data_IF_220601146799
#
_entry.id   IF_220601146799
#
_cell.length_a   1.000
_cell.length_b   1.000
_cell.length_c   1.000
_cell.angle_alpha   90.00
_cell.angle_beta   90.00
_cell.angle_gamma   90.00
#
_symmetry.space_group_name_H-M   'P 1'
#
loop_
_entity.id
_entity.type
_entity.pdbx_description
1 polymer ?
#
# COMPACT_ATOMS: atom_id res chain seq x y z
N UNK A 1 17.31 -56.70 -7.24
CA UNK A 1 16.52 -55.97 -6.01
C UNK A 1 17.59 -54.93 -6.00
N UNK A 2 16.66 -53.73 -5.55
CA UNK A 2 14.89 -53.30 -5.40
C UNK A 2 14.81 -52.04 -6.48
N UNK A 3 14.31 -51.89 -8.08
CA UNK A 3 13.62 -50.71 -8.41
C UNK A 3 12.58 -50.07 -7.47
N UNK A 4 13.19 -49.35 -6.65
CA UNK A 4 12.18 -48.38 -5.50
C UNK A 4 11.45 -47.57 -6.54
N UNK A 5 10.50 -47.50 -7.45
CA UNK A 5 9.10 -46.97 -8.01
C UNK A 5 9.12 -45.19 -7.46
N UNK A 6 9.36 -44.38 -7.57
CA UNK A 6 8.95 -43.22 -7.08
C UNK A 6 7.73 -42.74 -7.66
N UNK A 7 6.91 -43.50 -6.93
CA UNK A 7 5.08 -42.68 -7.16
C UNK A 7 5.54 -41.70 -7.52
N UNK A 8 5.00 -41.14 -8.96
CA UNK A 8 4.28 -39.91 -8.78
C UNK A 8 3.44 -39.15 -7.82
N UNK A 9 3.64 -38.54 -6.76
CA UNK A 9 2.45 -38.05 -5.76
C UNK A 9 1.56 -37.35 -6.83
N UNK A 10 0.20 -37.30 -7.74
CA UNK A 10 -0.46 -36.80 -8.24
C UNK A 10 -0.09 -34.99 -8.16
N UNK A 11 0.14 -34.95 -9.50
CA UNK A 11 0.35 -33.46 -10.15
C UNK A 11 -1.18 -32.55 -9.43
N UNK A 12 -1.04 -32.54 -7.69
CA UNK A 12 -2.00 -31.09 -7.35
C UNK A 12 -2.08 -30.47 -8.09
N UNK A 13 -3.22 -29.90 -8.55
CA UNK A 13 -3.13 -28.43 -8.94
C UNK A 13 -2.76 -27.70 -8.40
N UNK A 14 -1.80 -27.57 -9.31
CA UNK A 14 -0.42 -26.17 -8.57
C UNK A 14 -1.65 -25.26 -8.33
N UNK A 15 -1.75 -24.82 -6.52
CA UNK A 15 -2.81 -23.66 -6.28
C UNK A 15 -1.69 -22.25 -6.93
N UNK A 16 -0.48 -22.71 -6.96
CA UNK A 16 0.07 -21.34 -7.82
C UNK A 16 -0.83 -20.77 -9.06
N UNK A 17 -1.43 -21.41 -9.82
CA UNK A 17 -2.01 -21.00 -11.12
C UNK A 17 -3.16 -20.59 -10.82
N UNK A 18 -3.74 -20.01 -9.52
CA UNK A 18 -5.11 -19.93 -8.91
C UNK A 18 -4.58 -18.63 -8.22
N UNK A 19 -3.63 -18.43 -7.95
CA UNK A 19 -3.59 -17.24 -6.80
C UNK A 19 -4.18 -16.19 -7.21
N UNK A 20 -4.42 -15.35 -8.34
CA UNK A 20 -5.28 -14.64 -8.63
C UNK A 20 -6.93 -14.66 -8.10
N UNK A 21 -7.20 -15.97 -8.49
CA UNK A 21 -8.49 -16.44 -7.83
C UNK A 21 -8.57 -16.19 -6.76
N UNK A 22 -7.56 -17.02 -5.61
CA UNK A 22 -7.91 -16.73 -4.13
C UNK A 22 -7.95 -15.94 -3.89
N UNK A 23 -7.11 -14.19 -4.44
CA UNK A 23 -6.90 -13.61 -3.92
C UNK A 23 -8.20 -12.74 -4.06
N UNK A 24 -9.08 -12.93 -5.40
CA UNK A 24 -9.94 -12.39 -5.36
C UNK A 24 -11.40 -12.86 -4.27
N UNK A 25 -11.36 -14.48 -4.64
CA UNK A 25 -12.43 -14.75 -3.09
C UNK A 25 -12.14 -14.04 -1.54
N UNK A 26 -10.99 -14.09 -1.19
CA UNK A 26 -10.44 -14.27 0.01
C UNK A 26 -10.94 -12.25 0.07
N UNK A 27 -10.54 -11.41 -0.88
CA UNK A 27 -10.70 -10.14 -1.20
C UNK A 27 -12.16 -9.86 -0.48
N UNK A 28 -13.08 -10.38 -1.34
CA UNK A 28 -14.64 -10.01 -1.54
C UNK A 28 -14.70 -10.57 -0.29
N UNK A 29 -14.86 -11.76 0.34
CA UNK A 29 -15.23 -12.58 1.51
C UNK A 29 -14.99 -11.30 2.65
N UNK A 30 -13.63 -10.75 3.19
CA UNK A 30 -13.27 -10.22 4.07
C UNK A 30 -13.69 -8.55 3.91
N UNK A 31 -13.54 -8.26 2.12
CA UNK A 31 -14.13 -6.94 2.04
C UNK A 31 -15.30 -6.77 2.39
N UNK A 32 -16.08 -7.39 1.60
CA UNK A 32 -17.66 -7.70 2.44
C UNK A 32 -17.97 -7.66 4.08
N UNK A 33 -16.99 -8.17 4.70
CA UNK A 33 -17.08 -8.00 6.18
C UNK A 33 -16.83 -6.70 6.54
N UNK A 34 -15.35 -6.26 6.31
CA UNK A 34 -14.97 -4.91 6.58
C UNK A 34 -15.79 -3.87 6.22
N UNK A 35 -16.50 -3.49 5.04
CA UNK A 35 -17.32 -2.73 4.29
C UNK A 35 -18.35 -2.57 5.31
N UNK A 36 -19.19 -4.10 5.63
CA UNK A 36 -20.25 -3.25 6.12
C UNK A 36 -20.51 -3.96 7.74
N UNK A 37 -19.43 -4.36 8.24
CA UNK A 37 -19.49 -4.60 9.83
C UNK A 37 -18.76 -3.62 10.36
N UNK A 38 -17.43 -3.38 9.86
CA UNK A 38 -16.61 -2.47 10.77
C UNK A 38 -17.60 -0.85 10.88
N UNK A 39 -16.81 -0.55 12.26
CA UNK A 39 -17.47 1.48 12.48
C UNK A 39 -17.11 2.15 11.17
N UNK A 40 -18.09 3.30 11.01
CA UNK A 40 -17.78 4.54 10.38
C UNK A 40 -16.52 4.96 10.51
N UNK A 41 -15.94 5.39 9.25
CA UNK A 41 -14.69 6.08 9.67
C UNK A 41 -13.76 5.39 10.27
N UNK A 42 -13.72 3.95 10.04
CA UNK A 42 -12.87 2.69 10.43
C UNK A 42 -11.27 3.21 9.79
N UNK A 43 -10.60 4.19 8.68
CA UNK A 43 -10.28 4.98 8.38
C UNK A 43 -9.63 6.21 9.05
N UNK A 44 -8.07 5.92 9.15
CA UNK A 44 -7.67 7.35 9.82
C UNK A 44 -7.92 8.08 8.53
N UNK A 45 -8.30 9.50 9.09
CA UNK A 45 -9.04 10.45 8.22
C UNK A 45 -10.39 10.45 7.59
N UNK A 46 -11.06 9.26 8.21
CA UNK A 46 -12.42 8.62 7.63
C UNK A 46 -13.08 9.55 7.34
N UNK A 47 -13.36 10.69 8.40
CA UNK A 47 -14.41 11.65 8.27
C UNK A 47 -14.07 12.68 7.32
N UNK A 48 -13.00 12.96 7.06
CA UNK A 48 -12.64 14.12 5.85
C UNK A 48 -12.92 13.21 4.51
N UNK A 49 -12.57 11.64 4.37
CA UNK A 49 -12.53 11.24 3.16
C UNK A 49 -14.26 11.61 2.90
N UNK A 50 -14.81 10.91 3.57
CA UNK A 50 -16.70 11.27 3.25
C UNK A 50 -16.91 12.42 3.21
N UNK A 51 -16.17 13.20 3.90
CA UNK A 51 -16.79 14.55 3.62
C UNK A 51 -16.25 15.36 1.88
N UNK A 52 -15.15 14.95 1.59
CA UNK A 52 -14.91 15.31 0.27
C UNK A 52 -15.09 14.47 -0.96
N UNK A 53 -15.49 12.83 -0.36
CA UNK A 53 -16.26 12.11 -1.61
C UNK A 53 -17.68 12.58 -1.45
N UNK A 54 -18.53 13.19 -0.51
CA UNK A 54 -19.67 13.72 -0.45
C UNK A 54 -20.12 14.95 -1.15
N UNK A 55 -18.75 16.05 -1.04
CA UNK A 55 -18.67 16.74 -1.64
C UNK A 55 -18.60 17.65 -3.37
N UNK A 56 -17.90 15.94 -3.50
CA UNK A 56 -17.50 15.76 -5.26
C UNK A 56 -18.93 15.37 -5.55
N UNK A 57 -20.00 15.22 -5.21
CA UNK A 57 -21.19 14.38 -6.07
C UNK A 57 -22.30 15.63 -5.36
N UNK A 58 -21.70 17.26 -4.72
CA UNK A 58 -22.71 18.10 -4.10
C UNK A 58 -23.95 17.20 -3.11
N UNK A 59 -23.06 16.52 -2.12
CA UNK A 59 -23.80 15.78 -0.86
C UNK A 59 -23.22 15.93 0.54
N UNK A 60 -22.90 17.26 0.55
CA UNK A 60 -22.00 17.87 1.80
C UNK A 60 -23.03 17.08 2.82
N UNK A 61 -22.70 16.94 3.80
CA UNK A 61 -23.34 16.03 4.78
C UNK A 61 -22.78 16.97 6.38
N UNK A 62 -24.15 16.86 7.00
CA UNK A 62 -23.67 17.47 8.11
C UNK A 62 -23.43 16.42 9.57
N UNK A 63 -22.65 15.73 9.85
CA UNK A 63 -22.51 14.62 10.57
C UNK A 63 -22.33 15.16 11.69
N UNK A 64 -22.16 16.87 12.35
CA UNK A 64 -22.49 16.75 13.33
C UNK A 64 -23.60 16.03 14.05
N UNK A 65 -24.90 16.54 13.27
CA UNK A 65 -26.10 15.79 13.58
C UNK A 65 -26.30 14.17 13.99
N UNK A 66 -24.97 13.63 13.56
CA UNK A 66 -24.49 11.81 13.79
C UNK A 66 -23.84 11.79 15.23
N UNK A 67 -23.88 12.95 15.58
CA UNK A 67 -23.04 12.77 17.12
C UNK A 67 -21.59 12.55 16.63
N UNK A 68 -21.08 13.45 15.38
CA UNK A 68 -19.48 13.76 14.80
C UNK A 68 -19.39 14.97 15.03
N UNK A 69 -18.64 15.80 16.03
CA UNK A 69 -18.85 16.83 16.29
C UNK A 69 -17.68 18.00 14.93
N UNK A 70 -16.58 17.43 14.74
CA UNK A 70 -15.88 17.72 13.51
C UNK A 70 -14.99 16.74 12.65
N UNK A 71 -14.77 17.42 11.80
CA UNK A 71 -14.49 16.96 10.01
C UNK A 71 -12.76 16.70 10.97
N UNK A 72 -12.46 15.56 11.42
CA UNK A 72 -11.67 15.06 12.16
C UNK A 72 -11.14 13.56 11.58
N UNK A 73 -10.62 12.54 12.52
CA UNK A 73 -10.52 11.20 12.28
C UNK A 73 -10.45 10.81 13.66
N UNK A 74 -11.76 9.44 13.50
CA UNK A 74 -11.73 8.37 14.53
C UNK A 74 -12.99 7.74 14.55
N UNK A 75 -13.51 7.12 15.41
CA UNK A 75 -14.92 6.65 15.64
C UNK A 75 -15.30 6.55 17.07
N UNK A 76 -14.78 7.70 17.76
CA UNK A 76 -15.24 7.56 19.39
C UNK A 76 -16.28 8.45 19.15
N UNK A 77 -17.19 9.30 18.21
CA UNK A 77 -18.59 9.71 18.81
C UNK A 77 -19.72 8.22 18.18
N UNK A 78 -19.11 7.48 18.23
CA UNK A 78 -20.01 6.13 17.80
C UNK A 78 -20.17 5.34 18.66
N UNK A 79 -19.20 5.27 20.04
CA UNK A 79 -18.75 4.36 21.21
C UNK A 79 -20.33 4.23 21.92
N UNK A 80 -21.11 5.59 22.34
CA UNK A 80 -22.38 5.77 23.16
C UNK A 80 -23.32 4.95 22.43
N UNK A 81 -23.58 5.41 21.08
CA UNK A 81 -24.68 4.16 19.99
C UNK A 81 -24.20 3.25 19.83
N UNK A 82 -23.41 2.76 20.07
CA UNK A 82 -22.79 0.96 19.80
C UNK A 82 -23.08 0.11 21.72
N UNK A 83 -22.67 1.31 22.44
CA UNK A 83 -23.40 0.39 23.91
C UNK A 83 -24.50 0.79 23.76
N UNK A 84 -25.75 1.61 23.91
CA UNK A 84 -26.98 1.86 24.12
C UNK A 84 -27.94 0.88 22.96
N UNK A 85 -27.19 0.61 21.80
CA UNK A 85 -28.01 -0.13 21.04
C UNK A 85 -28.89 0.68 19.71
N UNK A 86 -28.37 1.99 20.21
CA UNK A 86 -28.96 2.90 18.88
C UNK A 86 -28.87 3.42 17.70
N UNK A 87 -27.46 2.91 17.44
CA UNK A 87 -26.64 2.72 16.65
C UNK A 87 -27.11 2.59 15.30
N UNK A 88 -28.06 1.45 15.09
CA UNK A 88 -28.92 1.41 13.98
C UNK A 88 -29.99 3.07 13.37
N UNK A 89 -30.45 3.45 14.72
CA UNK A 89 -31.52 4.55 14.47
C UNK A 89 -30.75 5.78 14.21
N UNK A 90 -29.09 5.77 15.05
CA UNK A 90 -28.86 6.83 14.66
C UNK A 90 -28.09 7.50 12.93
N UNK A 91 -27.31 6.04 12.43
CA UNK A 91 -26.52 5.95 11.05
C UNK A 91 -27.32 5.71 10.26
N UNK A 92 -28.49 4.73 10.56
CA UNK A 92 -29.22 4.27 9.34
C UNK A 92 -30.34 4.81 8.70
N UNK A 93 -31.74 4.92 9.82
CA UNK A 93 -33.05 5.34 10.17
C UNK A 93 -32.70 7.04 9.84
N UNK A 94 -32.00 7.95 10.45
CA UNK A 94 -31.72 9.25 10.50
C UNK A 94 -31.35 9.62 9.09
N UNK A 95 -32.10 10.84 8.36
CA UNK A 95 -32.16 11.11 7.10
C UNK A 95 -30.70 12.21 7.14
N UNK A 96 -29.87 12.17 6.37
CA UNK A 96 -28.98 13.15 6.34
C UNK A 96 -29.33 14.49 6.06
N UNK A 97 -28.86 15.11 6.64
CA UNK A 97 -28.80 16.71 6.28
C UNK A 97 -27.74 17.20 5.57
N UNK A 98 -28.19 17.88 4.24
CA UNK A 98 -27.07 18.69 3.18
C UNK A 98 -26.78 19.51 3.52
N UNK A 99 -26.16 20.30 3.43
CA UNK A 99 -25.57 21.90 3.36
C UNK A 99 -25.11 21.82 2.11
N UNK A 100 -25.00 23.49 1.88
CA UNK A 100 -24.47 23.84 0.71
C UNK A 100 -22.53 23.51 1.11
N UNK A 101 -22.06 23.32 -0.19
CA UNK A 101 -20.29 23.33 0.18
C UNK A 101 -19.42 24.42 0.70
N UNK A 102 -20.21 25.66 0.23
CA UNK A 102 -19.60 27.16 0.86
C UNK A 102 -19.25 27.35 2.60
N UNK A 103 -20.37 25.95 2.96
CA UNK A 103 -20.91 26.78 4.25
C UNK A 103 -20.12 25.27 5.12
N UNK A 104 -19.03 24.35 4.52
CA UNK A 104 -17.59 23.42 4.80
C UNK A 104 -16.98 23.76 6.11
N UNK A 105 -17.16 23.39 7.26
CA UNK A 105 -16.37 23.79 8.69
C UNK A 105 -15.00 23.51 8.27
N UNK A 106 -14.80 22.25 7.28
CA UNK A 106 -12.95 22.33 6.76
C UNK A 106 -12.65 22.69 5.47
N UNK A 107 -11.53 23.43 5.13
CA UNK A 107 -11.73 23.22 3.93
C UNK A 107 -11.13 21.71 3.11
N UNK A 108 -11.51 21.43 2.20
CA UNK A 108 -11.94 19.96 1.23
C UNK A 108 -10.96 20.09 0.47
N UNK A 109 -10.20 20.88 0.45
CA UNK A 109 -9.06 20.65 -1.07
C UNK A 109 -9.57 20.57 -1.96
N UNK A 110 -10.74 21.02 -2.62
CA UNK A 110 -11.17 21.05 -4.09
C UNK A 110 -10.99 21.57 -4.90
N UNK A 111 -9.92 22.62 -5.01
CA UNK A 111 -10.02 23.67 -5.69
C UNK A 111 -9.42 22.93 -7.19
N UNK A 112 -8.48 21.99 -6.70
CA UNK A 112 -7.44 21.57 -7.62
C UNK A 112 -7.86 20.02 -8.31
N UNK A 113 -8.65 19.60 -9.12
CA UNK A 113 -8.58 18.65 -9.65
C UNK A 113 -7.94 17.56 -10.22
N UNK A 114 -6.90 17.87 -10.21
CA UNK A 114 -5.62 17.48 -10.86
C UNK A 114 -4.92 17.27 -9.94
N UNK A 115 -5.30 16.63 -8.91
CA UNK A 115 -4.47 16.41 -7.27
C UNK A 115 -5.25 14.87 -6.93
N UNK A 116 -4.20 14.22 -6.22
CA UNK A 116 -4.40 12.45 -5.67
C UNK A 116 -5.68 12.83 -4.65
N UNK A 117 -6.06 14.32 -4.36
CA UNK A 117 -7.09 14.20 -3.11
C UNK A 117 -8.16 13.85 -3.96
N UNK A 118 -8.41 14.82 -4.87
CA UNK A 118 -9.76 14.91 -5.81
C UNK A 118 -9.99 13.05 -6.42
N UNK A 119 -8.59 13.53 -7.76
CA UNK A 119 -8.91 11.80 -8.32
C UNK A 119 -9.09 10.54 -7.21
N UNK A 120 -7.97 10.68 -6.60
CA UNK A 120 -8.47 9.42 -5.82
C UNK A 120 -10.06 9.09 -5.02
N UNK A 121 -10.73 9.99 -4.70
CA UNK A 121 -12.13 9.94 -3.94
C UNK A 121 -13.31 9.87 -4.92
N UNK A 122 -12.85 10.25 -6.18
CA UNK A 122 -14.10 9.70 -7.56
C UNK A 122 -14.75 8.13 -7.46
N UNK A 123 -14.14 7.36 -7.02
CA UNK A 123 -14.79 6.25 -6.97
C UNK A 123 -15.39 6.17 -5.31
N UNK A 124 -14.83 6.42 -4.10
CA UNK A 124 -16.05 6.83 -2.86
C UNK A 124 -17.05 7.36 -3.16
N UNK A 125 -16.64 8.94 -4.24
CA UNK A 125 -17.88 9.67 -4.30
C UNK A 125 -19.28 9.00 -5.39
N UNK A 126 -18.52 8.34 -6.12
CA UNK A 126 -19.98 7.31 -7.36
C UNK A 126 -20.50 6.54 -6.01
N UNK A 127 -19.98 6.05 -5.39
CA UNK A 127 -20.69 4.90 -4.16
C UNK A 127 -21.29 5.92 -3.22
N UNK A 128 -21.14 7.07 -2.50
CA UNK A 128 -21.76 8.18 -1.97
C UNK A 128 -22.95 8.39 -2.30
N UNK A 129 -22.95 8.62 -3.80
CA UNK A 129 -24.13 9.35 -4.72
C UNK A 129 -25.27 7.67 -4.87
N UNK A 130 -24.81 6.78 -5.10
CA UNK A 130 -25.36 5.61 -4.81
C UNK A 130 -26.31 5.24 -3.94
N UNK A 131 -25.27 5.29 -2.70
CA UNK A 131 -25.99 5.37 -1.24
C UNK A 131 -26.90 6.56 -0.58
N UNK A 132 -26.83 7.34 -0.78
CA UNK A 132 -27.46 8.68 -1.18
C UNK A 132 -29.09 8.35 -2.04
N UNK A 133 -28.89 7.86 -3.23
CA UNK A 133 -30.21 6.94 -3.77
C UNK A 133 -30.65 5.95 -3.45
N UNK A 134 -29.76 5.34 -3.00
CA UNK A 134 -30.80 3.92 -2.12
C UNK A 134 -31.80 4.31 -0.59
N UNK A 135 -30.97 5.11 -0.27
CA UNK A 135 -31.64 5.64 1.17
C UNK A 135 -30.60 6.85 1.92
N UNK A 136 -30.98 7.77 1.39
CA UNK A 136 -30.42 9.24 2.21
C UNK A 136 -29.80 9.15 3.81
N UNK A 137 -29.27 8.37 3.95
CA UNK A 137 -28.29 8.45 5.54
C UNK A 137 -27.06 8.25 5.66
N UNK A 138 -26.17 8.78 6.45
CA UNK A 138 -25.07 8.65 6.39
C UNK A 138 -24.39 7.24 6.62
N UNK A 139 -25.06 6.52 7.44
CA UNK A 139 -25.00 4.58 6.96
C UNK A 139 -24.53 4.08 6.01
N UNK A 140 -25.76 4.51 4.66
CA UNK A 140 -26.17 4.14 4.14
C UNK A 140 -25.16 4.38 2.95
N UNK A 141 -24.81 5.58 2.85
CA UNK A 141 -23.98 6.46 2.00
C UNK A 141 -22.69 5.86 2.31
N UNK A 142 -21.77 5.57 3.35
CA UNK A 142 -21.04 5.22 3.64
C UNK A 142 -21.05 3.72 3.60
N UNK A 143 -21.43 2.81 3.75
CA UNK A 143 -21.68 1.74 3.47
C UNK A 143 -21.60 1.09 1.91
N UNK A 144 -22.24 1.87 0.66
CA UNK A 144 -22.58 1.52 -0.11
C UNK A 144 -21.37 2.11 -0.63
N UNK A 145 -20.68 3.25 -0.62
CA UNK A 145 -19.26 3.50 -0.67
C UNK A 145 -18.48 2.82 -0.89
N UNK A 146 -18.25 2.26 0.95
CA UNK A 146 -17.44 1.06 0.71
C UNK A 146 -16.92 -0.23 0.12
N UNK A 147 -18.48 -0.51 -0.08
CA UNK A 147 -18.79 -1.64 -0.80
C UNK A 147 -18.37 -1.60 -2.50
N UNK A 148 -18.41 -0.34 -2.59
CA UNK A 148 -18.42 0.07 -4.34
C UNK A 148 -16.78 -0.17 -4.63
N UNK A 149 -16.21 1.07 -3.37
CA UNK A 149 -14.76 0.99 -3.86
C UNK A 149 -14.13 -0.30 -3.40
N UNK A 150 -14.87 -1.24 -2.52
CA UNK A 150 -13.24 -2.48 -2.26
C UNK A 150 -14.30 -3.13 -3.59
N UNK A 151 -15.41 -3.65 -4.04
CA UNK A 151 -15.01 -4.22 -5.52
C UNK A 151 -14.41 -3.70 -5.99
N UNK A 152 -14.57 -2.50 -6.79
CA UNK A 152 -13.60 -2.08 -7.82
C UNK A 152 -12.38 -2.28 -7.69
N UNK A 153 -11.53 -1.65 -6.71
CA UNK A 153 -10.38 -2.09 -6.51
C UNK A 153 -9.78 -3.17 -6.08
N UNK A 154 -10.32 -4.36 -5.31
CA UNK A 154 -10.23 -5.53 -5.57
C UNK A 154 -10.23 -6.17 -7.18
N UNK A 155 -11.12 -5.93 -7.85
CA UNK A 155 -11.17 -6.17 -9.33
C UNK A 155 -10.25 -5.72 -9.95
N UNK A 156 -9.78 -4.78 -9.66
CA UNK A 156 -8.60 -4.02 -10.34
C UNK A 156 -7.57 -4.82 -9.97
N UNK A 157 -6.98 -5.44 -9.03
CA UNK A 157 -6.15 -6.17 -8.08
C UNK A 157 -5.67 -7.43 -8.66
N UNK A 158 -6.67 -7.93 -8.61
CA UNK A 158 -7.55 -9.59 -9.59
C UNK A 158 -6.47 -9.24 -10.92
N UNK A 159 -7.14 -8.21 -11.69
CA UNK A 159 -6.66 -8.39 -13.39
C UNK A 159 -5.04 -8.13 -13.00
N UNK A 160 -4.51 -6.96 -12.37
CA UNK A 160 -2.93 -6.76 -11.93
C UNK A 160 -2.17 -8.21 -11.31
N UNK A 161 -2.99 -9.12 -10.47
CA UNK A 161 -1.81 -10.43 -9.97
C UNK A 161 -2.69 -11.23 -11.35
N UNK A 162 -3.34 -11.32 -12.27
CA UNK A 162 -3.59 -11.84 -13.50
C UNK A 162 -2.67 -11.67 -14.01
N UNK A 163 -2.44 -10.64 -14.62
CA UNK A 163 -1.67 -9.98 -16.00
C UNK A 163 -0.08 -10.45 -15.50
N UNK A 164 0.42 -10.46 -14.20
CA UNK A 164 1.92 -10.66 -13.60
C UNK A 164 2.54 -12.18 -14.16
N UNK A 165 3.64 -11.99 -14.66
CA UNK A 165 4.33 -13.06 -14.99
C UNK A 165 5.19 -13.68 -13.47
N UNK A 166 5.87 -13.45 -12.49
CA UNK A 166 6.08 -13.11 -11.25
C UNK A 166 6.42 -12.63 -10.15
N UNK A 167 6.39 -13.20 -9.00
CA UNK A 167 5.51 -12.10 -7.71
C UNK A 167 3.80 -12.48 -7.52
N UNK A 168 3.42 -13.13 -8.19
CA UNK A 168 1.54 -13.30 -7.69
C UNK A 168 1.80 -13.39 -6.43
N UNK A 169 2.30 -14.66 -5.88
CA UNK A 169 2.41 -14.23 -4.45
C UNK A 169 2.44 -13.00 -3.51
N UNK A 170 3.11 -12.99 -3.91
CA UNK A 170 3.54 -11.34 -3.13
C UNK A 170 2.44 -10.43 -3.02
N UNK A 171 2.15 -10.13 -4.22
CA UNK A 171 1.03 -9.28 -4.50
C UNK A 171 -0.21 -9.65 -3.70
N UNK A 172 -0.72 -11.28 -3.73
CA UNK A 172 -1.68 -11.09 -3.14
C UNK A 172 -1.29 -11.43 -2.16
N UNK A 173 0.02 -11.65 -1.15
CA UNK A 173 -0.24 -11.63 0.16
C UNK A 173 -0.41 -9.96 0.88
N UNK A 174 0.53 -8.81 0.08
CA UNK A 174 0.54 -7.70 0.61
C UNK A 174 -0.89 -7.25 0.32
N UNK A 175 -1.69 -7.53 -0.53
CA UNK A 175 -3.15 -7.24 -0.44
C UNK A 175 -4.26 -7.62 -0.01
N UNK A 176 -3.87 -9.01 0.95
CA UNK A 176 -4.92 -9.71 1.72
C UNK A 176 -4.47 -9.14 3.23
N UNK A 177 -3.37 -8.16 3.49
CA UNK A 177 -3.42 -7.59 4.41
C UNK A 177 -4.45 -6.87 5.26
N UNK A 178 -4.52 -6.68 6.44
CA UNK A 178 -5.59 -6.46 7.13
C UNK A 178 -5.63 -4.80 6.68
N UNK A 179 -4.72 -3.66 6.58
CA UNK A 179 -4.22 -2.66 6.23
C UNK A 179 -4.67 -2.64 4.58
N UNK A 180 -4.40 -3.38 3.79
CA UNK A 180 -5.06 -2.76 2.03
C UNK A 180 -6.37 -3.07 2.15
N UNK A 181 -6.61 -4.02 2.95
CA UNK A 181 -8.51 -4.67 2.93
C UNK A 181 -8.69 -3.60 3.88
N UNK A 182 -8.86 -2.73 4.27
CA UNK A 182 -9.37 -2.03 4.98
C UNK A 182 -9.15 -0.79 4.26
N UNK A 183 -8.23 -0.19 3.69
CA UNK A 183 -7.65 0.49 2.88
C UNK A 183 -8.93 0.39 1.10
N UNK A 184 -8.88 -0.59 0.94
CA UNK A 184 -9.72 -1.07 -0.19
C UNK A 184 -11.39 -0.63 0.37
N UNK A 185 -11.52 -1.10 1.40
CA UNK A 185 -13.08 -0.94 2.10
C UNK A 185 -13.27 0.27 2.54
N UNK A 186 -12.49 1.24 2.34
CA UNK A 186 -12.99 2.28 3.32
C UNK A 186 -13.47 3.97 2.12
N UNK A 187 -13.18 4.70 2.36
CA UNK A 187 -13.23 6.08 1.57
C UNK A 187 -11.81 6.50 0.98
N UNK A 188 -11.01 6.16 1.54
CA UNK A 188 -9.62 6.83 1.56
C UNK A 188 -9.14 6.73 0.03
N UNK A 189 -8.19 7.59 -0.50
CA UNK A 189 -7.71 8.00 -1.90
C UNK A 189 -6.50 7.24 -1.83
N UNK A 190 -5.99 6.25 -0.85
CA UNK A 190 -4.71 5.51 -0.66
C UNK A 190 -4.79 4.57 -1.54
N UNK A 191 -5.99 3.95 -1.49
CA UNK A 191 -6.62 2.79 -2.49
C UNK A 191 -5.99 2.77 -4.47
N UNK A 192 -6.53 4.08 -4.79
CA UNK A 192 -5.94 4.18 -5.88
C UNK A 192 -4.31 4.23 -5.80
N UNK A 193 -3.45 5.19 -5.38
CA UNK A 193 -2.12 4.71 -4.78
C UNK A 193 -1.51 3.57 -5.01
N UNK A 194 -2.81 2.47 -4.03
CA UNK A 194 -2.37 1.15 -4.06
C UNK A 194 -2.29 0.44 -5.45
N UNK A 195 -3.16 0.73 -6.19
CA UNK A 195 -3.52 -0.41 -7.13
C UNK A 195 -2.44 0.53 -8.45
N UNK A 196 -2.49 1.71 -8.30
CA UNK A 196 -1.53 2.63 -9.32
C UNK A 196 -0.32 1.76 -9.57
N UNK A 197 0.50 2.19 -8.19
CA UNK A 197 1.94 1.39 -7.65
C UNK A 197 1.92 -0.03 -7.99
N UNK A 198 0.98 -1.34 -7.78
CA UNK A 198 0.97 -2.17 -8.01
C UNK A 198 1.13 -2.66 -9.68
N UNK A 199 0.01 -2.03 -10.66
CA UNK A 199 0.33 -1.65 -11.69
C UNK A 199 1.51 -1.49 -12.36
N UNK A 200 2.03 -0.26 -11.98
CA UNK A 200 3.45 -0.04 -12.42
C UNK A 200 4.82 -0.44 -12.07
N UNK A 201 4.76 -1.33 -10.71
CA UNK A 201 5.70 -2.57 -11.05
C UNK A 201 4.78 -3.68 -11.50
N UNK A 202 3.90 -3.82 -12.12
CA UNK A 202 3.44 -5.70 -12.71
C UNK A 202 4.13 -5.49 -14.05
N UNK A 203 3.95 -3.74 -14.58
CA UNK A 203 4.06 -3.71 -16.24
C UNK A 203 6.10 -3.75 -15.66
N UNK A 204 6.74 -3.25 -14.74
CA UNK A 204 8.52 -3.52 -15.65
C UNK A 204 8.62 -4.71 -14.81
N UNK A 205 8.03 -5.67 -14.18
CA UNK A 205 8.22 -7.10 -13.93
C UNK A 205 7.92 -7.73 -15.33
N UNK A 206 6.48 -7.46 -16.27
CA UNK A 206 6.58 -8.29 -17.39
C UNK A 206 7.28 -7.88 -18.41
N UNK A 207 7.65 -6.56 -18.57
CA UNK A 207 8.63 -6.21 -19.43
C UNK A 207 10.14 -6.98 -19.20
N UNK A 208 10.45 -7.10 -17.62
CA UNK A 208 11.68 -8.14 -17.52
C UNK A 208 11.43 -9.32 -17.81
N UNK A 209 10.18 -10.00 -17.40
CA UNK A 209 10.29 -11.60 -17.69
C UNK A 209 10.19 -11.90 -19.23
N UNK A 210 9.34 -10.62 -20.08
CA UNK A 210 9.23 -11.40 -21.86
C UNK A 210 10.62 -10.68 -22.63
N UNK A 211 11.80 -9.76 -21.78
CA UNK A 211 12.94 -9.19 -22.13
C UNK A 211 12.18 -8.52 -23.33
N UNK A 212 11.67 -7.81 -23.55
CA UNK A 212 10.92 -7.22 -24.56
C UNK A 212 9.84 -6.16 -23.79
N UNK A 213 10.39 -4.71 -24.71
CA UNK A 213 9.13 -3.96 -24.14
C UNK A 213 8.36 -3.77 -25.84
N UNK A 214 7.06 -3.65 -25.57
CA UNK A 214 6.08 -3.22 -26.72
C UNK A 214 5.81 -2.29 -27.14
N UNK A 215 5.24 -1.44 -28.49
CA UNK A 215 4.74 -0.44 -28.33
C UNK A 215 3.45 0.07 -27.24
N UNK A 216 2.58 -0.93 -27.01
CA UNK A 216 1.61 -0.83 -25.96
C UNK A 216 2.28 -0.90 -24.44
N UNK A 217 3.28 -1.19 -24.25
CA UNK A 217 4.15 -0.89 -23.12
C UNK A 217 4.60 0.38 -22.55
N UNK A 218 4.46 0.66 -24.09
CA UNK A 218 4.76 2.43 -23.82
C UNK A 218 3.69 3.50 -23.39
N UNK A 219 2.42 2.87 -23.99
CA UNK A 219 1.62 3.64 -24.12
C UNK A 219 0.60 3.38 -22.22
N UNK A 220 0.61 2.16 -22.07
CA UNK A 220 0.50 1.95 -20.53
C UNK A 220 1.51 2.88 -19.48
N UNK A 221 2.97 2.26 -19.74
CA UNK A 221 3.89 3.45 -18.70
C UNK A 221 3.20 4.98 -18.92
N UNK A 222 3.52 5.44 -19.82
CA UNK A 222 2.64 6.59 -19.78
C UNK A 222 1.49 7.48 -19.45
N UNK A 223 0.53 6.41 -19.98
CA UNK A 223 -0.71 6.31 -18.58
C UNK A 223 -0.47 5.72 -17.21
N UNK A 224 0.20 5.66 -16.45
CA UNK A 224 0.63 4.77 -15.01
C UNK A 224 1.44 6.12 -14.88
N UNK A 225 2.33 6.43 -15.24
CA UNK A 225 3.01 7.44 -14.81
C UNK A 225 2.28 8.93 -14.37
N UNK A 226 1.04 9.21 -15.73
CA UNK A 226 0.31 10.13 -15.60
C UNK A 226 -0.94 10.35 -14.27
N UNK A 227 -1.10 8.71 -14.16
CA UNK A 227 -2.09 8.47 -13.06
C UNK A 227 -1.33 8.28 -11.62
N UNK A 228 0.14 8.12 -11.70
CA UNK A 228 0.92 8.14 -10.41
C UNK A 228 0.74 9.24 -10.20
N UNK A 229 1.44 10.63 -10.82
CA UNK A 229 1.63 11.78 -10.76
C UNK A 229 0.05 12.52 -9.99
N UNK A 230 -1.18 12.30 -10.81
CA UNK A 230 -2.29 12.89 -10.46
C UNK A 230 -3.00 12.29 -8.94
N UNK A 231 -2.64 10.95 -9.11
CA UNK A 231 -3.52 9.76 -8.54
C UNK A 231 -3.03 9.07 -7.03
N UNK A 232 -1.42 9.28 -6.88
CA UNK A 232 -0.96 8.76 -5.78
C UNK A 232 0.16 9.87 -4.72
N UNK A 233 0.32 9.80 -3.67
CA UNK A 233 1.32 10.47 -3.04
C UNK A 233 2.10 10.50 -3.60
N UNK A 234 3.35 11.67 -3.27
CA UNK A 234 4.22 11.98 -3.62
C UNK A 234 5.43 10.75 -3.49
N UNK A 235 5.35 10.20 -2.42
CA UNK A 235 6.31 9.29 -2.08
C UNK A 235 6.41 7.81 -3.04
N UNK A 236 5.25 7.82 -3.61
CA UNK A 236 5.10 6.68 -4.91
C UNK A 236 5.05 7.05 -5.93
N UNK A 237 5.72 8.46 -5.98
CA UNK A 237 6.28 8.45 -7.52
C UNK A 237 7.62 8.22 -7.69
N UNK A 238 8.10 8.01 -6.87
CA UNK A 238 9.86 7.64 -7.21
C UNK A 238 9.83 6.00 -7.64
N UNK A 239 8.37 5.16 -7.56
CA UNK A 239 8.83 4.07 -8.50
C UNK A 239 8.52 4.27 -9.79
N UNK A 240 8.60 4.97 -10.11
CA UNK A 240 8.23 5.60 -11.84
C UNK A 240 10.01 6.07 -12.27
N UNK A 241 10.81 6.18 -11.31
CA UNK A 241 12.24 5.92 -12.01
C UNK A 241 12.94 5.32 -12.23
N UNK A 242 12.57 3.73 -11.53
CA UNK A 242 12.92 2.85 -11.93
C UNK A 242 12.41 2.36 -13.59
N UNK A 243 11.33 2.94 -14.40
CA UNK A 243 11.01 2.72 -15.66
C UNK A 243 12.34 3.19 -16.85
N UNK A 244 12.69 3.73 -16.74
CA UNK A 244 13.69 4.75 -17.73
C UNK A 244 15.16 3.13 -17.62
N UNK A 245 15.52 2.74 -16.23
CA UNK A 245 16.20 1.66 -15.98
C UNK A 245 15.99 0.25 -16.52
N UNK A 246 14.50 0.29 -16.34
CA UNK A 246 14.04 -1.31 -16.98
C UNK A 246 13.78 -1.04 -18.18
N UNK A 247 13.52 -0.09 -19.06
CA UNK A 247 13.90 -0.36 -20.24
C UNK A 247 14.69 -0.52 -21.14
N UNK A 248 16.37 0.68 -20.30
CA UNK A 248 17.48 0.08 -20.34
C UNK A 248 17.86 -1.53 -20.71
N UNK A 249 17.70 -1.80 -19.35
CA UNK A 249 17.91 -3.26 -18.60
C UNK A 249 17.26 -4.24 -19.86
N UNK A 250 15.81 -3.77 -20.10
CA UNK A 250 15.26 -5.08 -21.09
C UNK A 250 15.93 -5.01 -22.90
N UNK A 251 16.41 -3.86 -22.94
CA UNK A 251 16.84 -3.36 -24.50
C UNK A 251 18.12 -3.94 -24.65
N UNK A 252 18.97 -4.03 -23.68
CA UNK A 252 20.10 -4.72 -23.25
C UNK A 252 20.57 -6.09 -22.96
N UNK A 253 18.91 -7.08 -22.33
CA UNK A 253 19.10 -8.45 -23.06
C UNK A 253 18.91 -8.88 -24.28
N UNK A 254 19.92 -9.88 -23.95
CA UNK A 254 19.61 -10.84 -25.44
C UNK A 254 18.60 -11.39 -25.55
N UNK A 255 17.98 -11.69 -26.50
CA UNK A 255 16.50 -12.10 -26.81
C UNK A 255 16.61 -13.55 -27.19
N UNK A 256 18.00 -14.20 -27.15
CA UNK A 256 17.71 -15.85 -27.09
C UNK A 256 19.41 -16.11 -26.50
N UNK A 257 19.59 -16.96 -26.34
CA UNK A 257 20.62 -17.58 -25.29
C UNK A 257 22.00 -17.82 -25.97
N UNK A 258 21.67 -18.23 -27.64
CA UNK A 258 22.76 -18.11 -28.71
C UNK A 258 23.06 -16.70 -28.66
N UNK A 259 22.54 -15.43 -28.10
CA UNK A 259 22.87 -14.38 -28.27
C UNK A 259 23.52 -13.67 -27.11
N UNK A 260 23.50 -14.91 -26.03
CA UNK A 260 23.95 -14.24 -24.75
C UNK A 260 25.28 -14.55 -24.82
N UNK A 261 25.71 -15.52 -25.26
CA UNK A 261 27.49 -15.55 -25.06
C UNK A 261 28.13 -14.64 -26.50
N UNK A 262 27.48 -14.05 -27.28
CA UNK A 262 27.68 -13.49 -28.21
C UNK A 262 27.66 -11.86 -27.41
N UNK A 263 26.86 -11.64 -27.06
CA UNK A 263 26.54 -10.25 -26.02
C UNK A 263 27.81 -9.91 -24.59
N UNK A 264 27.51 -11.35 -24.20
CA UNK A 264 28.83 -11.61 -23.19
C UNK A 264 29.70 -11.23 -23.60
N UNK A 265 30.83 -12.02 -24.53
CA UNK A 265 31.83 -11.86 -25.16
C UNK A 265 31.80 -10.02 -25.69
N UNK A 266 30.88 -9.52 -26.27
CA UNK A 266 31.47 -8.11 -27.03
C UNK A 266 30.97 -6.89 -26.00
N UNK A 267 30.14 -7.14 -25.14
CA UNK A 267 30.21 -6.30 -23.67
C UNK A 267 31.07 -6.86 -22.45
N UNK A 268 31.87 -7.72 -22.12
CA UNK A 268 32.67 -7.96 -21.11
C UNK A 268 33.28 -6.85 -20.89
N UNK A 269 33.99 -6.17 -21.68
CA UNK A 269 34.54 -4.58 -21.25
C UNK A 269 33.80 -3.74 -20.79
N UNK A 270 32.88 -3.47 -21.17
CA UNK A 270 31.73 -2.04 -20.67
C UNK A 270 30.93 -2.79 -19.10
N UNK A 271 30.36 -4.27 -18.91
CA UNK A 271 29.74 -4.50 -18.25
C UNK A 271 31.31 -4.26 -16.79
N UNK A 272 32.67 -4.60 -17.27
CA UNK A 272 33.71 -4.44 -16.45
C UNK A 272 34.09 -2.88 -16.03
N UNK A 273 33.77 -1.99 -16.99
CA UNK A 273 33.55 -0.52 -16.76
C UNK A 273 32.77 -0.26 -15.54
N UNK A 274 31.21 -0.54 -15.96
CA UNK A 274 30.33 -0.50 -14.76
C UNK A 274 30.55 -1.13 -13.35
N UNK A 275 31.38 -2.29 -13.43
CA UNK A 275 31.84 -3.18 -12.27
C UNK A 275 33.22 -2.03 -11.40
N UNK A 276 33.91 -1.57 -12.37
CA UNK A 276 35.38 -0.96 -11.89
C UNK A 276 34.82 0.41 -11.61
N UNK A 277 33.88 1.00 -11.92
CA UNK A 277 33.43 2.15 -11.21
C UNK A 277 32.38 2.12 -10.48
N UNK A 278 32.14 1.54 -10.49
CA UNK A 278 30.83 0.78 -9.33
C UNK A 278 30.91 1.58 -7.89
N UNK A 279 32.07 1.79 -7.23
CA UNK A 279 32.10 2.66 -6.42
C UNK A 279 32.58 4.32 -6.29
N UNK A 280 32.87 4.37 -7.42
CA UNK A 280 33.18 5.64 -7.53
C UNK A 280 31.28 6.37 -7.94
N UNK A 281 30.90 5.36 -8.45
CA UNK A 281 29.51 6.00 -9.03
C UNK A 281 28.58 5.98 -7.72
N UNK A 282 28.33 4.53 -7.14
CA UNK A 282 27.91 5.00 -5.08
C UNK A 282 28.46 6.20 -4.71
N UNK A 283 29.66 6.26 -4.57
CA UNK A 283 30.16 7.55 -3.55
C UNK A 283 29.77 9.28 -4.23
N UNK A 284 29.71 9.05 -6.03
CA UNK A 284 29.05 9.97 -6.34
C UNK A 284 27.31 10.23 -6.15
N UNK A 285 26.91 9.26 -6.17
CA UNK A 285 25.33 8.99 -5.42
C UNK A 285 24.99 9.20 -4.15
N UNK A 286 25.99 9.02 -3.13
CA UNK A 286 26.29 9.44 -1.96
C UNK A 286 26.50 11.05 -2.00
N UNK A 287 27.59 11.19 -2.27
CA UNK A 287 27.88 13.01 -2.35
C UNK A 287 26.67 13.54 -2.30
N UNK A 288 25.83 13.30 -3.75
CA UNK A 288 24.63 14.03 -4.10
C UNK A 288 23.73 13.49 -3.20
N UNK A 289 23.53 12.49 -2.50
CA UNK A 289 22.58 12.47 -1.24
C UNK A 289 23.24 13.29 -0.39
N UNK A 290 24.35 13.58 0.69
CA UNK A 290 24.20 14.65 1.31
C UNK A 290 24.30 15.72 1.31
N UNK A 291 25.03 16.16 -0.25
CA UNK A 291 24.60 18.13 -1.10
C UNK A 291 23.10 18.45 -0.57
N UNK A 292 22.35 17.63 -1.59
CA UNK A 292 21.11 17.70 -2.00
C UNK A 292 20.02 17.24 -0.34
N UNK A 293 21.10 16.25 -0.16
CA UNK A 293 19.74 16.31 1.87
C UNK A 293 20.06 17.42 2.57
N UNK A 294 21.42 17.95 2.34
CA UNK A 294 21.66 18.44 3.48
C UNK A 294 21.44 20.27 3.06
N UNK A 295 21.30 20.46 1.48
CA UNK A 295 20.39 21.40 1.10
C UNK A 295 19.12 21.84 1.42
N UNK A 296 18.23 21.05 0.78
CA UNK A 296 16.76 20.42 1.24
C UNK A 296 16.35 20.25 2.76
N UNK A 297 17.65 20.29 3.50
CA UNK A 297 16.89 20.21 5.23
C UNK A 297 17.01 21.23 5.57
N UNK A 298 18.18 22.13 5.11
CA UNK A 298 19.15 23.26 5.82
C UNK A 298 18.12 24.16 6.76
N UNK A 299 16.99 24.57 6.40
CA UNK A 299 15.57 25.16 7.40
C UNK A 299 15.19 24.33 8.24
N UNK A 300 15.27 22.95 8.27
CA UNK A 300 15.09 21.72 9.19
C UNK A 300 15.90 21.40 10.31
N UNK A 301 17.07 22.37 10.56
CA UNK A 301 17.59 21.48 11.12
C UNK A 301 18.93 20.95 10.72
N UNK A 302 19.02 20.97 9.06
CA UNK A 302 19.97 20.09 8.77
C UNK A 302 20.10 18.48 8.67
N UNK A 303 20.71 17.56 7.54
CA UNK A 303 20.72 16.55 7.16
C UNK A 303 20.84 15.45 8.41
N UNK A 304 21.72 15.91 9.42
CA UNK A 304 22.41 14.99 10.39
C UNK A 304 20.98 14.80 11.55
N UNK A 305 20.23 16.18 11.84
CA UNK A 305 19.44 16.34 12.45
C UNK A 305 17.84 15.82 12.17
N UNK A 306 17.76 15.53 10.86
CA UNK A 306 16.61 15.01 10.29
C UNK A 306 16.95 13.61 10.17
N UNK A 307 18.28 13.02 10.14
CA UNK A 307 18.71 11.52 10.60
C UNK A 307 18.44 10.98 11.66
N UNK A 308 18.61 11.91 12.75
CA UNK A 308 18.61 11.75 14.48
C UNK A 308 16.92 11.56 14.37
N UNK A 309 16.62 12.94 14.11
CA UNK A 309 14.48 12.56 13.93
C UNK A 309 13.93 11.02 13.89
N UNK A 310 14.37 10.81 12.22
CA UNK A 310 14.45 9.27 11.93
C UNK A 310 14.42 8.52 12.89
N UNK A 311 15.83 8.25 13.25
CA UNK A 311 15.96 7.28 14.12
C UNK A 311 15.26 6.90 15.48
N UNK A 312 15.44 8.34 16.01
CA UNK A 312 14.61 8.49 17.44
C UNK A 312 13.22 7.76 16.94
N UNK A 313 12.41 8.43 15.94
CA UNK A 313 10.70 8.08 15.77
C UNK A 313 11.03 6.83 15.53
N UNK A 314 11.97 5.41 15.18
CA UNK A 314 11.64 4.50 14.83
C UNK A 314 11.80 3.84 16.23
N UNK A 315 13.29 3.90 16.84
CA UNK A 315 13.54 3.35 18.10
C UNK A 315 12.60 3.83 19.40
N UNK A 316 12.04 4.86 19.49
CA UNK A 316 11.58 5.40 20.67
C UNK A 316 10.41 5.69 20.38
N UNK A 317 9.24 5.02 21.58
CA UNK A 317 8.24 5.43 22.06
C UNK A 317 8.11 6.70 23.45
N UNK A 318 7.94 8.19 22.03
CA UNK A 318 7.63 9.15 22.94
C UNK A 318 6.02 9.21 23.41
N UNK A 319 5.47 8.42 22.99
CA UNK A 319 3.89 8.15 23.03
C UNK A 319 3.12 7.29 24.04
N UNK A 320 1.97 7.62 25.11
CA UNK A 320 1.57 6.27 25.57
C UNK A 320 0.41 6.19 24.57
N UNK A 321 -0.03 6.74 23.88
CA UNK A 321 -1.09 6.28 22.69
C UNK A 321 -0.02 5.65 21.32
N UNK A 322 -0.30 4.62 21.43
CA UNK A 322 0.29 3.66 20.39
C UNK A 322 0.69 4.46 18.86
N UNK A 323 2.28 4.86 19.08
CA UNK A 323 2.71 6.24 18.34
C UNK A 323 2.16 5.68 16.81
N UNK A 324 1.97 6.62 16.14
CA UNK A 324 1.30 6.30 14.28
C UNK A 324 2.45 5.48 13.48
N UNK A 325 4.00 5.52 14.31
CA UNK A 325 4.91 5.32 13.54
C UNK A 325 5.12 3.77 14.38
N UNK A 326 4.58 2.94 14.57
CA UNK A 326 4.65 1.69 14.83
C UNK A 326 4.39 0.84 13.60
N UNK A 327 5.18 -0.30 13.54
CA UNK A 327 5.43 -1.38 12.43
C UNK A 327 4.02 -1.98 12.18
N UNK A 328 3.23 -2.04 12.87
CA UNK A 328 1.97 -2.31 13.00
C UNK A 328 1.01 -2.41 11.80
N UNK A 329 1.12 -0.68 11.66
CA UNK A 329 0.63 -0.03 10.72
C UNK A 329 0.81 -0.46 9.25
N UNK A 330 2.04 -1.32 9.03
CA UNK A 330 2.18 -1.81 7.39
C UNK A 330 1.62 -2.62 7.20
N UNK A 331 0.91 -3.71 8.07
CA UNK A 331 0.09 -4.89 7.31
C UNK A 331 -1.00 -4.77 8.16
N UNK A 332 -0.56 -4.86 9.46
CA UNK A 332 -1.90 -5.60 10.26
C UNK A 332 -2.89 -5.02 10.92
N UNK A 333 -2.43 -3.80 11.51
CA UNK A 333 -3.63 -2.55 12.11
C UNK A 333 -3.77 -0.93 10.89
N UNK A 334 -4.92 -0.92 10.35
CA UNK A 334 -4.99 0.03 9.75
C UNK A 334 -4.76 1.03 10.92
N UNK A 335 -5.70 1.62 11.69
CA UNK A 335 -6.06 2.16 12.51
C UNK A 335 -5.55 1.52 14.13
N UNK A 336 -4.11 1.54 14.70
CA UNK A 336 -3.91 0.79 16.10
C UNK A 336 -4.50 1.09 17.14
N UNK A 337 -5.02 2.27 17.17
CA UNK A 337 -5.78 3.31 18.58
C UNK A 337 -7.38 2.74 18.46
N UNK A 338 -7.69 2.27 17.86
CA UNK A 338 -9.25 1.60 17.95
C UNK A 338 -9.12 0.34 17.29
N UNK A 339 -8.07 -0.55 16.65
CA UNK A 339 -8.36 -2.04 16.34
C UNK A 339 -7.74 -2.96 17.28
N UNK A 340 -6.87 -2.30 18.24
CA UNK A 340 -6.56 -3.29 19.63
C UNK A 340 -6.07 -5.10 18.64
N UNK A 341 -5.26 -4.84 17.65
CA UNK A 341 -4.77 -5.91 17.16
C UNK A 341 -3.74 -6.59 18.13
N UNK A 342 -3.31 -8.12 18.12
CA UNK A 342 -2.65 -8.49 18.68
C UNK A 342 -1.19 -7.98 18.27
N UNK A 343 0.06 -8.01 18.68
CA UNK A 343 1.22 -7.71 18.43
C UNK A 343 1.90 -8.68 17.92
N UNK A 344 1.23 -10.01 18.12
CA UNK A 344 2.02 -11.00 17.56
C UNK A 344 1.87 -11.36 16.06
N UNK A 345 0.64 -10.42 15.58
CA UNK A 345 0.63 -10.82 14.24
C UNK A 345 1.41 -10.01 13.34
N UNK A 346 2.34 -9.10 13.98
CA UNK A 346 3.35 -8.22 13.09
C UNK A 346 4.45 -8.70 12.71
N UNK A 347 5.05 -9.76 14.00
CA UNK A 347 5.87 -10.96 13.37
C UNK A 347 5.40 -11.77 12.19
N UNK A 348 4.35 -12.34 12.46
CA UNK A 348 3.53 -13.27 11.55
C UNK A 348 3.74 -12.99 10.41
N UNK A 349 3.00 -11.78 10.20
CA UNK A 349 2.97 -11.00 8.90
C UNK A 349 4.54 -10.98 8.40
N UNK A 350 5.42 -10.57 8.95
CA UNK A 350 7.19 -10.15 8.76
C UNK A 350 7.38 -11.67 8.05
N UNK A 351 6.90 -12.77 9.02
CA UNK A 351 8.05 -14.13 8.46
C UNK A 351 7.34 -14.30 6.73
N UNK A 352 5.67 -14.24 6.88
CA UNK A 352 4.76 -14.33 6.01
C UNK A 352 5.73 -13.66 4.63
N UNK A 353 6.12 -12.62 5.08
CA UNK A 353 6.40 -11.37 3.55
C UNK A 353 7.78 -12.08 3.15
N UNK A 354 8.75 -12.35 4.26
CA UNK A 354 9.93 -12.65 4.01
C UNK A 354 9.68 -14.07 3.07
N UNK A 355 9.06 -15.44 3.31
CA UNK A 355 8.53 -16.60 3.31
C UNK A 355 8.06 -16.52 2.09
N UNK A 356 7.43 -15.61 1.60
CA UNK A 356 6.46 -15.41 0.40
C UNK A 356 7.65 -14.62 -0.50
N UNK A 357 8.67 -13.85 -0.52
CA UNK A 357 9.79 -13.00 -0.93
C UNK A 357 10.61 -14.26 -1.44
N UNK A 358 11.13 -15.28 -0.94
CA UNK A 358 12.22 -16.14 -1.03
C UNK A 358 11.85 -17.45 -1.90
N UNK A 359 9.99 -17.70 -1.69
CA UNK A 359 9.73 -18.50 -2.42
C UNK A 359 9.17 -17.94 -3.93
N UNK A 360 9.11 -17.53 -4.12
CA UNK A 360 9.56 -16.64 -5.44
C UNK A 360 10.66 -17.26 -6.69
N UNK A 361 10.00 -17.44 -7.60
CA UNK A 361 10.61 -17.51 -9.06
C UNK A 361 11.66 -16.80 -9.48
N UNK A 362 12.88 -17.06 -8.95
CA UNK A 362 13.93 -15.86 -9.49
C UNK A 362 13.95 -15.30 -11.14
N UNK A 363 14.02 -14.75 -11.64
CA UNK A 363 13.70 -14.07 -13.22
C UNK A 363 14.58 -12.89 -13.57
N UNK A 364 15.12 -12.69 -13.25
CA UNK A 364 16.65 -11.27 -13.37
C UNK A 364 17.97 -11.57 -12.41
N UNK A 365 19.02 -11.58 -13.10
CA UNK A 365 20.60 -11.57 -12.57
C UNK A 365 21.28 -10.13 -12.24
N UNK A 366 20.10 -9.22 -12.64
CA UNK A 366 21.09 -7.25 -12.59
C UNK A 366 21.03 -7.32 -11.37
N UNK A 367 22.09 -7.16 -10.49
CA UNK A 367 22.40 -6.60 -8.99
C UNK A 367 21.77 -5.14 -8.83
N UNK A 368 22.04 -4.23 -10.03
CA UNK A 368 21.93 -2.86 -10.12
C UNK A 368 20.34 -2.70 -10.37
N UNK A 369 19.46 -3.48 -10.72
CA UNK A 369 17.87 -3.29 -11.35
C UNK A 369 17.53 -3.69 -9.12
N UNK A 370 18.26 -4.75 -8.47
CA UNK A 370 17.60 -4.80 -7.03
C UNK A 370 18.20 -3.83 -6.39
N UNK A 371 19.28 -3.48 -6.08
CA UNK A 371 19.94 -1.95 -5.76
C UNK A 371 19.00 -0.87 -5.68
N UNK A 372 18.46 -0.55 -6.98
CA UNK A 372 18.07 0.54 -7.57
C UNK A 372 16.68 0.26 -6.59
N UNK A 373 15.81 -0.80 -6.78
CA UNK A 373 14.92 -0.71 -6.00
C UNK A 373 14.82 -0.86 -5.13
N UNK A 374 15.34 -1.20 -4.06
CA UNK A 374 15.83 -1.23 -2.61
C UNK A 374 16.20 0.53 -2.37
N UNK A 375 16.93 0.65 -3.06
CA UNK A 375 16.70 2.31 -2.85
C UNK A 375 16.01 3.50 -2.91
N UNK A 376 14.91 2.82 -3.89
CA UNK A 376 13.43 3.68 -4.01
C UNK A 376 12.48 3.69 -3.16
N UNK A 377 12.51 2.31 -2.85
CA UNK A 377 11.95 1.95 -0.92
C UNK A 377 12.38 2.54 0.05
N UNK A 378 13.51 3.05 0.53
CA UNK A 378 14.36 3.83 0.98
C UNK A 378 14.14 5.09 0.90
N UNK A 379 14.04 5.41 -0.02
CA UNK A 379 13.74 6.93 -0.76
C UNK A 379 12.44 7.43 -0.67
N UNK A 380 11.77 6.30 -0.71
CA UNK A 380 10.17 6.60 -0.42
C UNK A 380 9.73 6.56 1.14
N UNK A 381 10.22 6.27 1.67
CA UNK A 381 10.62 6.27 3.34
C UNK A 381 10.67 8.18 3.42
N UNK A 382 12.27 7.83 3.31
CA UNK A 382 12.45 9.52 3.45
C UNK A 382 11.31 10.77 2.74
N UNK A 383 11.55 10.71 1.76
CA UNK A 383 10.44 11.63 1.42
C UNK A 383 8.83 11.37 1.67
N UNK A 384 8.11 10.64 2.38
CA UNK A 384 6.88 10.89 3.21
C UNK A 384 7.70 11.66 4.94
N UNK A 385 8.58 10.87 5.46
CA UNK A 385 8.98 11.52 6.75
C UNK A 385 9.45 12.72 6.53
N UNK A 386 10.05 13.58 5.36
CA UNK A 386 10.56 14.62 5.26
C UNK A 386 9.57 15.97 4.87
N UNK A 387 8.13 15.15 4.04
CA UNK A 387 6.61 16.09 4.01
C UNK A 387 5.92 15.91 4.99
N UNK A 388 6.76 15.00 6.22
CA UNK A 388 6.09 15.64 7.81
C UNK A 388 7.36 16.26 8.80
N UNK A 389 8.33 16.73 8.55
CA UNK A 389 9.34 17.72 8.99
C UNK A 389 8.80 18.51 10.00
N UNK A 390 7.71 19.53 9.55
CA UNK A 390 7.09 20.69 10.19
C UNK A 390 5.71 20.28 10.52
N UNK A 391 5.47 19.17 10.54
CA UNK A 391 4.29 18.73 11.20
C UNK A 391 4.53 18.08 12.65
N UNK A 392 3.34 18.74 13.61
CA UNK A 392 3.34 18.52 14.91
C UNK A 392 2.84 19.72 15.83
N UNK A 393 2.34 19.32 17.11
CA UNK A 393 1.91 20.37 18.34
C UNK A 393 2.72 20.15 19.17
N UNK A 394 3.52 19.00 19.39
CA UNK A 394 3.79 18.46 20.99
C UNK A 394 5.21 20.09 21.31
N UNK A 395 5.99 20.03 22.54
CA UNK A 395 6.58 21.25 23.24
C UNK A 395 7.70 20.00 23.54
N UNK A 396 9.08 20.90 23.94
CA UNK A 396 10.12 20.47 24.39
C UNK A 396 10.81 19.61 23.61
N UNK A 397 11.86 18.62 24.24
CA UNK A 397 12.58 17.69 23.60
C UNK A 397 12.01 16.66 23.03
N UNK A 398 11.01 16.01 23.22
CA UNK A 398 10.19 15.13 21.55
C UNK A 398 9.56 15.22 21.14
N UNK A 399 9.41 17.08 20.53
CA UNK A 399 9.11 17.78 19.59
C UNK A 399 10.28 17.82 18.79
N UNK A 400 11.29 18.10 19.29
CA UNK A 400 12.79 18.64 18.37
C UNK A 400 13.36 17.19 17.95
N UNK A 401 13.33 15.81 18.27
CA UNK A 401 13.28 14.70 18.26
C UNK A 401 12.72 13.41 17.58
N UNK A 402 11.74 14.12 17.03
CA UNK A 402 10.66 13.20 16.44
C UNK A 402 10.13 13.82 15.41
N UNK A 403 9.26 13.10 14.54
CA UNK A 403 8.32 13.15 13.33
C UNK A 403 7.09 12.88 13.19
N UNK A 404 6.32 13.36 13.47
CA UNK A 404 4.82 12.94 13.38
C UNK A 404 3.86 13.13 12.26
N UNK A 405 2.96 12.21 12.43
CA UNK A 405 1.67 12.09 11.56
C UNK A 405 2.21 11.27 10.35
N UNK A 406 3.26 10.81 10.20
CA UNK A 406 3.75 9.64 9.35
C UNK A 406 3.29 8.15 9.62
N UNK A 407 2.42 7.62 8.94
CA UNK A 407 1.59 6.28 9.10
C UNK A 407 2.50 5.54 8.03
N UNK A 408 2.98 4.02 8.60
CA UNK A 408 4.06 3.18 7.87
C UNK A 408 2.83 2.28 6.76
N UNK A 409 1.21 2.44 7.00
CA UNK A 409 0.85 2.48 5.87
C UNK A 409 1.24 3.19 4.43
N UNK A 410 2.02 4.06 4.40
CA UNK A 410 1.74 5.03 3.18
C UNK A 410 3.35 4.17 2.12
N UNK A 411 4.05 3.33 3.05
CA UNK A 411 4.69 2.34 2.45
C UNK A 411 4.16 0.76 2.11
N UNK A 412 3.16 0.29 2.22
CA UNK A 412 2.78 -1.03 1.78
C UNK A 412 2.55 -0.78 -0.03
N UNK A 413 2.37 -0.34 -0.37
CA UNK A 413 2.77 -0.35 -2.32
C UNK A 413 4.44 -0.56 -2.39
N UNK A 414 5.13 -0.14 -1.77
CA UNK A 414 6.65 -0.09 -1.57
C UNK A 414 6.88 -1.68 -1.40
N UNK A 415 5.93 -2.31 -0.63
CA UNK A 415 6.93 -3.65 -0.41
C UNK A 415 6.15 -4.22 -1.58
N UNK A 416 5.43 -4.01 -2.68
CA UNK A 416 5.51 -5.17 -4.23
C UNK A 416 6.85 -4.95 -4.74
N UNK A 417 7.60 -3.97 -4.57
CA UNK A 417 9.25 -3.95 -5.41
C UNK A 417 10.03 -5.03 -4.85
N UNK A 418 9.98 -5.78 -3.58
CA UNK A 418 10.55 -6.93 -2.95
C UNK A 418 10.55 -7.87 -4.16
N UNK A 419 9.74 -8.09 -5.38
CA UNK A 419 10.32 -8.74 -6.27
C UNK A 419 11.58 -8.64 -7.45
N UNK A 420 11.77 -7.39 -7.45
CA UNK A 420 12.66 -6.62 -8.21
C UNK A 420 13.77 -6.89 -7.54
N UNK A 421 14.24 -7.09 -6.15
CA UNK A 421 15.25 -7.35 -4.79
C UNK A 421 15.57 -9.18 -5.06
N UNK A 422 14.24 -9.57 -4.51
CA UNK A 422 14.73 -11.03 -3.83
C UNK A 422 14.43 -11.85 -5.22
N UNK A 423 14.03 -11.86 -6.13
CA UNK A 423 14.18 -12.57 -7.23
C UNK A 423 15.16 -12.49 -8.18
N UNK A 424 16.70 -12.38 -7.25
CA UNK A 424 17.59 -12.18 -8.08
C UNK A 424 18.25 -13.92 -8.50
N UNK A 425 19.01 -14.30 -9.58
CA UNK A 425 19.34 -15.39 -9.21
C UNK A 425 20.73 -15.86 -8.70
N UNK A 426 21.12 -14.74 -7.97
CA UNK A 426 22.24 -15.06 -7.31
C UNK A 426 22.03 -15.10 -5.92
N UNK A 427 20.59 -14.86 -5.49
CA UNK A 427 20.14 -15.42 -4.49
C UNK A 427 19.93 -17.07 -4.60
N UNK A 428 20.40 -17.80 -3.62
CA UNK A 428 20.24 -19.23 -3.35
C UNK A 428 19.03 -19.34 -1.79
N UNK A 429 18.09 -19.28 -1.93
CA UNK A 429 17.95 -20.02 -0.59
C UNK A 429 17.08 -21.41 -0.53
N UNK A 430 16.95 -22.24 0.60
CA UNK A 430 15.68 -23.37 0.71
C UNK A 430 14.72 -22.48 1.05
N UNK A 431 13.66 -22.94 0.41
CA UNK A 431 12.06 -22.83 0.52
C UNK A 431 11.82 -23.59 1.26
N UNK A 432 10.10 -23.39 2.35
CA UNK A 432 9.14 -24.56 2.34
C UNK A 432 8.47 -25.26 1.25
N UNK A 433 8.20 -25.91 0.92
CA UNK A 433 6.95 -26.28 -0.07
C UNK A 433 6.17 -25.14 -0.29
N UNK A 434 5.88 -24.62 -1.84
CA UNK A 434 5.54 -23.52 -2.09
C UNK A 434 4.06 -23.51 -1.98
N UNK A 435 3.27 -24.36 -1.83
CA UNK A 435 2.17 -24.90 -1.44
C UNK A 435 1.39 -24.59 0.36
N UNK A 436 2.53 -25.04 0.76
CA UNK A 436 2.66 -24.45 2.11
C UNK A 436 2.63 -23.03 2.16
N UNK A 437 2.99 -22.06 2.11
CA UNK A 437 3.29 -21.03 2.09
C UNK A 437 1.81 -20.41 1.22
N UNK A 438 1.66 -20.30 0.60
CA UNK A 438 -0.19 -20.30 -0.22
C UNK A 438 -0.62 -20.55 0.74
N UNK A 439 -1.24 -21.70 1.51
CA UNK A 439 -1.63 -22.28 2.87
C UNK A 439 -1.42 -21.35 3.75
N UNK A 440 -0.49 -21.00 4.73
CA UNK A 440 0.12 -20.14 5.31
C UNK A 440 -0.73 -18.86 4.85
N UNK A 441 -0.41 -18.37 3.84
CA UNK A 441 -1.04 -16.67 3.57
C UNK A 441 -2.66 -16.78 3.55
N UNK A 442 -3.42 -18.05 3.32
CA UNK A 442 -4.63 -17.70 3.03
C UNK A 442 -4.90 -18.11 4.38
N UNK A 443 -4.24 -18.57 5.48
CA UNK A 443 -5.14 -18.71 6.97
C UNK A 443 -4.77 -17.45 7.47
N UNK A 444 -3.62 -16.68 7.42
CA UNK A 444 -3.09 -15.83 8.19
C UNK A 444 -3.71 -14.55 7.53
N UNK A 445 -3.97 -14.55 6.62
CA UNK A 445 -5.28 -13.46 5.70
C UNK A 445 -6.46 -13.08 6.42
N UNK A 446 -7.35 -14.26 6.11
CA UNK A 446 -8.25 -14.67 6.92
C UNK A 446 -8.93 -14.46 8.52
N UNK A 447 -7.93 -15.10 9.23
CA UNK A 447 -8.02 -14.68 10.46
C UNK A 447 -7.61 -13.64 10.90
N UNK A 448 -6.33 -13.02 10.25
CA UNK A 448 -5.89 -11.55 10.79
C UNK A 448 -7.27 -10.61 10.18
N UNK A 449 -7.96 -10.51 9.49
CA UNK A 449 -9.32 -9.94 8.56
C UNK A 449 -10.04 -9.96 9.95
N UNK A 450 -10.22 -11.62 10.02
CA UNK A 450 -11.45 -11.18 10.90
C UNK A 450 -10.85 -10.63 12.58
N UNK A 451 -10.01 -10.90 12.99
CA UNK A 451 -9.59 -10.72 14.25
C UNK A 451 -9.59 -8.64 14.54
N UNK A 452 -9.36 -8.20 12.87
CA UNK A 452 -9.48 -6.41 12.26
C UNK A 452 -10.81 -5.97 12.59
N UNK A 453 -11.81 -6.86 12.40
CA UNK A 453 -13.55 -6.72 12.48
C UNK A 453 -13.95 -6.74 14.01
N UNK A 454 -13.25 -8.23 14.36
CA UNK A 454 -13.70 -8.09 15.95
C UNK A 454 -13.50 -7.28 16.81
N UNK A 455 -12.14 -7.27 17.05
CA UNK A 455 -11.37 -6.76 17.67
C UNK A 455 -12.01 -5.06 17.89
N UNK A 456 -11.83 -4.57 16.71
CA UNK A 456 -12.50 -2.96 16.54
C UNK A 456 -14.09 -3.17 17.13
N UNK A 457 -14.74 -3.76 16.91
CA UNK A 457 -15.80 -3.67 17.30
C UNK A 457 -15.84 -4.19 19.19
N UNK A 458 -15.14 -4.83 19.25
CA UNK A 458 -14.81 -4.95 20.68
C UNK A 458 -14.71 -4.42 21.68
N UNK A 459 -13.62 -3.09 20.90
CA UNK A 459 -13.44 -2.03 21.42
C UNK A 459 -14.48 -0.90 21.33
N UNK A 460 -15.47 -0.78 20.62
CA UNK A 460 -16.45 0.13 20.47
C UNK A 460 -17.65 0.05 21.63
N UNK A 461 -17.94 -1.65 22.30
CA UNK A 461 -18.28 -2.20 23.34
C UNK A 461 -18.01 -1.88 24.10
N UNK A 462 -16.91 -2.57 24.38
CA UNK A 462 -15.90 -2.52 25.62
C UNK A 462 -15.14 -1.69 26.52
N UNK A 463 -14.73 -0.90 25.81
CA UNK A 463 -13.30 0.09 26.41
C UNK A 463 -13.96 1.59 25.73
#
# INVERSE_FOLDING_TARGET
MEHIYTREIPQSKKLRKYIHKIYLIIAIFCGLLISTIMPLFNEPDGQYHFAVSSAIVGLNTDISKYGEDEIGSGMSGQKSFYRNGTFLEQYFFTKATIYPSKDSPRNLDLGNKFNYNYIGHLIPAAGVWIGYHLYPSLGMMIVIARLFSMFVYSVIMYFIIKYLKFGKLLFATVSLSPVIMNTFSSLSYDSLGMVTAAATIALMINMIAFKKVRFWDWILMAILLGLSLIGSKPNLWLINVLFPLVVILVLLMPRSEQREDIYLRRNRVKANLLIRYKWFFSFGLLIIFIVAGSYMTRDRGGLFEVIIRLIFTQSFRFYDIYSPGDFGNLLVSPYPYYNYMPTILIAIWGILIVLVSISEKAFHKSVLLSFSASLVIMLGIFSAYYGFLGYGSLSGFALRMTIQGVQWRYFTPLLLLLPLIFSNERIKFRVPSRNSVVIFMIVTAIVSNFLLVFNTLWGMIMV
#
